data_IF_704162163611
#
_entry.id   IF_704162163611
#
_cell.length_a   1.000
_cell.length_b   1.000
_cell.length_c   1.000
_cell.angle_alpha   90.00
_cell.angle_beta   90.00
_cell.angle_gamma   90.00
#
_symmetry.space_group_name_H-M   'P 1'
#
loop_
_entity.id
_entity.type
_entity.pdbx_description
1 polymer ?
#
# COMPACT_ATOMS: atom_id res chain seq x y z
N UNK A 1 -29.29 8.50 7.51
CA UNK A 1 -27.57 8.20 7.64
C UNK A 1 -27.70 7.04 6.69
N UNK A 2 -26.42 7.41 6.35
CA UNK A 2 -25.63 5.97 5.30
C UNK A 2 -24.31 6.07 5.06
N UNK A 3 -23.51 4.84 5.50
CA UNK A 3 -22.54 4.14 4.94
C UNK A 3 -21.63 4.80 4.02
N UNK A 4 -21.51 5.72 4.22
CA UNK A 4 -20.25 6.03 2.85
C UNK A 4 -18.75 6.89 3.54
N UNK A 5 -18.40 6.81 4.53
CA UNK A 5 -17.26 7.51 5.09
C UNK A 5 -15.98 7.10 4.54
N UNK A 6 -16.09 5.41 4.23
CA UNK A 6 -14.68 4.63 3.24
C UNK A 6 -14.41 4.80 1.91
N UNK A 7 -15.71 4.84 1.45
CA UNK A 7 -15.27 5.10 -0.55
C UNK A 7 -14.91 6.64 -0.32
N UNK A 8 -14.92 7.84 0.20
CA UNK A 8 -14.74 9.08 -0.10
C UNK A 8 -13.24 9.38 0.08
N UNK A 9 -12.48 8.59 1.42
CA UNK A 9 -11.28 8.58 1.66
C UNK A 9 -10.11 7.84 0.79
N UNK A 10 -10.80 6.71 -0.26
CA UNK A 10 -9.88 6.53 -1.11
C UNK A 10 -9.63 7.19 -2.77
N UNK A 11 -10.75 8.02 -2.53
CA UNK A 11 -10.81 9.28 -3.81
C UNK A 11 -10.00 10.60 -2.84
N UNK A 12 -10.05 11.08 -1.69
CA UNK A 12 -8.99 11.79 -1.10
C UNK A 12 -7.70 11.34 -0.73
N UNK A 13 -7.22 9.62 -0.73
CA UNK A 13 -6.05 8.94 -0.79
C UNK A 13 -5.50 9.75 -2.46
N UNK A 14 -6.26 9.56 -3.30
CA UNK A 14 -5.61 10.20 -4.53
C UNK A 14 -5.93 11.41 -4.55
N UNK A 15 -6.86 11.98 -4.29
CA UNK A 15 -6.21 13.53 -4.35
C UNK A 15 -5.59 14.43 -3.29
N UNK A 16 -5.77 13.34 -2.37
CA UNK A 16 -4.51 13.83 -0.55
C UNK A 16 -3.19 13.78 -1.13
N UNK A 17 -2.68 12.87 -1.99
CA UNK A 17 -1.31 12.34 -2.91
C UNK A 17 -1.37 13.89 -3.72
N UNK A 18 -2.41 14.48 -4.45
CA UNK A 18 -2.27 15.81 -5.62
C UNK A 18 -2.13 16.98 -4.51
N UNK A 19 -2.30 16.99 -3.09
CA UNK A 19 -2.18 18.70 -2.33
C UNK A 19 -0.80 18.67 -1.73
N UNK A 20 -0.31 17.35 -1.08
CA UNK A 20 1.35 17.56 -0.77
C UNK A 20 2.60 17.48 -1.57
N UNK A 21 2.17 16.79 -2.67
CA UNK A 21 3.86 16.52 -3.57
C UNK A 21 3.10 16.76 -5.28
N UNK A 22 2.99 17.27 -5.72
CA UNK A 22 2.31 17.40 -6.65
C UNK A 22 2.94 17.03 -8.34
N UNK A 23 4.91 16.84 -7.60
CA UNK A 23 5.63 16.03 -8.99
C UNK A 23 5.47 15.00 -8.92
N UNK A 24 5.04 14.32 -7.86
CA UNK A 24 5.42 12.06 -7.90
C UNK A 24 3.78 11.43 -8.33
N UNK A 25 2.73 12.31 -9.16
CA UNK A 25 1.71 11.84 -9.89
C UNK A 25 1.25 13.00 -10.66
N UNK A 26 2.08 13.84 -11.50
CA UNK A 26 1.86 14.22 -12.82
C UNK A 26 0.92 13.58 -13.52
N UNK A 27 -0.64 13.63 -14.01
CA UNK A 27 -1.95 12.91 -14.64
C UNK A 27 -1.11 11.47 -15.05
N UNK A 28 -1.62 10.71 -15.32
CA UNK A 28 -1.09 9.34 -15.78
C UNK A 28 -0.90 9.47 -17.33
N UNK A 29 -0.49 9.93 -17.96
CA UNK A 29 0.21 9.34 -19.27
C UNK A 29 0.74 7.94 -19.31
N UNK A 30 0.65 7.44 -18.39
CA UNK A 30 0.48 5.92 -18.02
C UNK A 30 -0.94 5.23 -18.04
N UNK A 31 -1.88 5.11 -19.63
CA UNK A 31 -2.31 4.17 -20.14
C UNK A 31 -2.64 3.13 -19.55
N UNK A 32 -2.77 2.77 -18.70
CA UNK A 32 -3.10 0.92 -18.05
C UNK A 32 -4.04 0.92 -19.10
N UNK A 33 -3.53 0.15 -20.23
CA UNK A 33 -4.25 -0.25 -21.01
C UNK A 33 -5.37 -1.25 -19.97
N UNK A 34 -6.37 -1.25 -21.08
CA UNK A 34 -7.71 -1.58 -20.12
C UNK A 34 -7.82 -2.99 -20.16
N UNK A 35 -6.90 -3.53 -19.18
CA UNK A 35 -6.73 -4.60 -18.37
C UNK A 35 -8.62 -5.43 -18.22
N UNK A 36 -8.39 -6.59 -19.13
CA UNK A 36 -9.93 -7.58 -19.37
C UNK A 36 -10.73 -6.88 -17.77
N UNK A 37 -11.67 -7.00 -18.21
CA UNK A 37 -12.79 -7.01 -16.85
C UNK A 37 -12.85 -8.40 -15.84
N UNK A 38 -12.49 -9.15 -16.41
CA UNK A 38 -12.09 -10.33 -15.54
C UNK A 38 -10.45 -10.58 -15.88
N UNK A 39 -9.88 -10.92 -14.57
CA UNK A 39 -8.71 -11.58 -14.68
C UNK A 39 -9.12 -13.07 -14.61
N UNK A 40 -7.93 -13.88 -15.42
CA UNK A 40 -7.94 -15.32 -15.20
C UNK A 40 -7.63 -15.86 -13.72
N UNK A 41 -8.33 -16.85 -13.82
CA UNK A 41 -8.11 -17.46 -12.23
C UNK A 41 -6.64 -17.69 -11.77
N UNK A 42 -5.69 -17.42 -10.48
CA UNK A 42 -4.56 -17.37 -10.66
C UNK A 42 -3.95 -18.62 -10.42
N UNK A 43 -2.45 -18.94 -11.14
CA UNK A 43 -1.74 -19.46 -11.18
C UNK A 43 -1.62 -20.26 -10.17
N UNK A 44 -0.71 -21.70 -10.29
CA UNK A 44 -0.25 -22.03 -8.86
C UNK A 44 0.73 -21.61 -8.67
N UNK A 45 1.62 -20.95 -9.03
CA UNK A 45 2.73 -19.80 -8.25
C UNK A 45 2.23 -18.65 -8.27
N UNK A 46 1.16 -18.00 -8.95
CA UNK A 46 0.59 -17.19 -8.18
C UNK A 46 0.07 -17.06 -7.09
N UNK A 47 -0.68 -18.28 -6.42
CA UNK A 47 -1.28 -18.83 -5.24
C UNK A 47 -0.27 -18.88 -4.28
N UNK A 48 0.99 -19.24 -4.62
CA UNK A 48 2.17 -19.74 -3.33
C UNK A 48 3.07 -18.52 -3.51
N UNK A 49 3.06 -17.41 -4.05
CA UNK A 49 3.49 -16.13 -3.59
C UNK A 49 2.95 -15.50 -2.98
N UNK A 50 1.02 -15.29 -3.36
CA UNK A 50 -0.12 -14.86 -1.79
C UNK A 50 0.26 -15.59 -0.57
N UNK A 51 0.82 -16.80 -0.43
CA UNK A 51 0.87 -17.26 0.32
C UNK A 51 2.18 -16.98 1.21
N UNK A 52 3.03 -16.82 0.30
CA UNK A 52 4.22 -16.24 1.20
C UNK A 52 3.92 -15.34 1.38
N UNK A 53 3.87 -14.29 0.95
CA UNK A 53 3.24 -12.54 1.05
C UNK A 53 2.50 -12.53 1.85
N UNK A 54 1.62 -13.40 2.73
CA UNK A 54 0.64 -13.33 3.97
C UNK A 54 2.00 -14.18 5.11
N UNK A 55 2.87 -14.84 5.16
CA UNK A 55 3.59 -14.64 6.24
C UNK A 55 4.94 -13.46 6.11
N UNK A 56 5.09 -13.09 5.17
CA UNK A 56 5.97 -12.17 5.10
C UNK A 56 5.53 -11.01 5.76
N UNK A 57 4.46 -10.05 5.01
CA UNK A 57 3.75 -9.08 5.09
C UNK A 57 3.33 -9.20 6.85
N UNK A 58 2.87 -10.43 7.29
CA UNK A 58 1.65 -10.65 8.76
C UNK A 58 3.04 -10.42 9.63
N UNK A 59 4.40 -11.02 9.14
CA UNK A 59 5.82 -10.94 10.02
C UNK A 59 5.75 -9.52 10.21
N UNK A 60 5.92 -8.64 9.50
CA UNK A 60 6.54 -7.31 9.51
C UNK A 60 5.18 -6.31 10.45
N UNK A 61 4.15 -6.59 10.55
CA UNK A 61 2.85 -5.89 10.74
C UNK A 61 3.07 -6.14 12.01
N UNK A 62 3.13 -7.51 12.92
CA UNK A 62 2.82 -7.85 14.13
C UNK A 62 4.35 -7.41 14.54
N UNK A 63 5.75 -7.35 13.94
CA UNK A 63 6.85 -6.74 13.99
C UNK A 63 6.44 -5.34 14.42
N UNK A 64 6.18 -4.29 13.57
CA UNK A 64 5.68 -2.73 13.83
C UNK A 64 4.79 -2.54 14.45
N UNK A 65 3.48 -3.08 14.73
CA UNK A 65 2.67 -2.97 16.17
C UNK A 65 3.03 -3.12 16.75
N UNK A 66 4.11 -3.97 17.40
CA UNK A 66 4.50 -4.41 18.62
C UNK A 66 5.44 -3.27 18.91
N UNK A 67 6.40 -3.02 17.98
CA UNK A 67 7.46 -1.81 18.09
C UNK A 67 6.40 -0.43 18.20
N UNK A 68 5.74 0.04 17.54
CA UNK A 68 4.85 0.96 18.06
C UNK A 68 3.92 1.10 19.02
N UNK A 69 3.58 -0.11 19.91
CA UNK A 69 2.65 -0.15 20.77
C UNK A 69 1.01 0.30 20.32
N UNK A 70 0.73 -0.71 19.12
CA UNK A 70 -0.60 -0.49 18.07
C UNK A 70 -1.26 -1.94 18.34
N UNK A 71 -2.57 -1.75 18.09
CA UNK A 71 -3.55 -3.09 18.10
C UNK A 71 -4.17 -2.79 16.79
N UNK A 72 -4.37 -3.96 16.34
CA UNK A 72 -5.36 -3.83 14.82
C UNK A 72 -6.57 -4.79 15.16
N UNK A 73 -7.11 -5.00 14.08
CA UNK A 73 -8.09 -6.13 14.54
C UNK A 73 -7.89 -7.41 13.33
N UNK A 74 -7.40 -7.05 11.80
CA UNK A 74 -7.33 -7.97 11.63
C UNK A 74 -6.29 -7.62 9.92
N UNK A 75 -5.73 -8.29 9.16
CA UNK A 75 -4.75 -8.43 8.20
C UNK A 75 -5.39 -9.14 7.18
N UNK A 76 -5.63 -8.17 5.78
CA UNK A 76 -6.26 -9.05 4.91
C UNK A 76 -5.00 -8.62 3.27
N UNK A 77 -4.50 -10.03 2.67
CA UNK A 77 -3.59 -9.51 1.68
C UNK A 77 -4.20 -9.97 0.64
N UNK A 78 -4.39 -8.71 -0.17
CA UNK A 78 -4.99 -8.28 -1.87
C UNK A 78 -4.51 -8.33 -3.00
N UNK A 79 -5.59 -8.49 -3.91
CA UNK A 79 -4.75 -8.18 -5.16
C UNK A 79 -5.69 -7.06 -5.74
N UNK A 80 -5.25 -5.92 -5.35
CA UNK A 80 -5.93 -4.21 -5.60
C UNK A 80 -4.69 -3.77 -6.61
N UNK A 81 -5.44 -3.26 -7.63
CA UNK A 81 -4.89 -2.71 -8.71
C UNK A 81 -4.41 -1.09 -8.64
N UNK A 82 -4.96 -0.23 -7.41
CA UNK A 82 -4.66 0.92 -7.51
C UNK A 82 -3.30 1.28 -5.96
N UNK A 83 -3.85 0.31 -5.06
CA UNK A 83 -3.79 0.57 -3.49
C UNK A 83 -2.13 -0.33 -3.15
N UNK A 84 -0.88 0.35 -2.33
CA UNK A 84 -0.30 -0.78 -1.92
C UNK A 84 -0.92 -1.04 -0.06
N UNK A 85 -1.44 -0.39 0.36
CA UNK A 85 -2.04 -0.34 1.68
C UNK A 85 -3.48 0.45 1.83
N UNK A 86 -4.40 -0.29 3.03
CA UNK A 86 -5.09 0.64 3.77
C UNK A 86 -5.44 0.15 5.11
N UNK A 87 -5.98 1.13 5.90
CA UNK A 87 -6.69 1.05 6.76
C UNK A 87 -8.30 1.40 7.08
N UNK A 88 -8.77 0.74 7.59
CA UNK A 88 -10.51 1.34 7.53
C UNK A 88 -10.02 1.80 9.36
N UNK A 89 -11.10 2.38 9.55
CA UNK A 89 -11.79 3.13 10.71
C UNK A 89 -12.33 1.89 12.11
N UNK A 90 -12.52 0.83 11.30
CA UNK A 90 -12.46 -0.49 12.43
C UNK A 90 -11.16 -1.42 12.76
N UNK A 91 -10.03 -0.44 12.18
CA UNK A 91 -8.76 -0.55 12.57
C UNK A 91 -8.45 -2.20 11.60
N UNK A 92 -8.96 -2.22 10.27
CA UNK A 92 -8.63 -3.81 9.66
C UNK A 92 -7.50 -3.36 8.49
N UNK A 93 -6.58 -3.61 8.48
CA UNK A 93 -5.46 -3.52 7.30
C UNK A 93 -5.59 -4.28 6.29
N UNK A 94 -5.16 -3.68 4.98
CA UNK A 94 -5.05 -4.30 3.74
C UNK A 94 -3.45 -4.17 3.50
N UNK A 95 -3.12 -5.13 2.71
CA UNK A 95 -2.34 -4.81 1.53
C UNK A 95 -2.18 -5.75 0.69
N UNK A 96 -1.35 -5.32 -0.57
CA UNK A 96 -1.29 -5.72 -1.57
C UNK A 96 0.28 -6.77 -1.44
N UNK A 97 -0.25 -7.92 -2.33
CA UNK A 97 0.49 -9.31 -2.24
C UNK A 97 1.78 -8.92 -2.77
N UNK A 98 1.90 -8.08 -3.71
CA UNK A 98 2.78 -8.02 -4.26
C UNK A 98 4.32 -6.77 -3.61
N UNK A 99 3.83 -6.63 -2.39
CA UNK A 99 4.24 -5.79 -1.30
C UNK A 99 5.66 -6.87 -0.81
N UNK A 100 5.33 -8.33 -1.07
CA UNK A 100 6.53 -8.84 -0.60
C UNK A 100 7.22 -9.31 -1.61
N UNK A 101 7.64 -8.87 -3.00
CA UNK A 101 8.67 -8.54 -4.02
C UNK A 101 9.55 -7.35 -3.78
N UNK A 102 8.68 -6.27 -2.84
CA UNK A 102 10.13 -4.99 -3.06
C UNK A 102 10.74 -5.47 -1.90
N UNK A 103 12.06 -4.15 -1.92
CA UNK A 103 12.70 -4.22 -0.55
C UNK A 103 12.53 -4.02 0.51
N UNK A 104 12.67 -4.99 1.76
CA UNK A 104 12.25 -5.09 2.76
C UNK A 104 11.65 -3.54 3.42
N UNK A 105 12.80 -2.63 3.58
CA UNK A 105 12.27 -1.58 4.25
C UNK A 105 11.02 -0.39 3.04
N UNK A 106 10.96 -1.02 1.96
CA UNK A 106 9.79 -0.37 0.89
C UNK A 106 8.81 -1.10 1.59
N UNK A 107 8.88 -2.43 2.17
CA UNK A 107 7.79 -2.87 2.90
C UNK A 107 7.31 -2.36 4.17
N UNK A 108 8.65 -2.22 4.90
CA UNK A 108 8.08 -1.72 5.92
C UNK A 108 7.62 -0.38 5.99
N UNK A 109 8.19 0.36 5.29
CA UNK A 109 7.24 1.82 5.08
C UNK A 109 6.01 1.81 4.68
N UNK A 110 5.12 0.57 4.01
CA UNK A 110 3.98 0.92 3.53
C UNK A 110 3.31 0.27 4.98
N UNK A 111 3.78 -1.01 5.51
CA UNK A 111 3.40 -1.18 7.04
C UNK A 111 3.33 0.16 8.31
N UNK A 112 4.26 0.65 8.56
CA UNK A 112 4.46 1.55 9.25
C UNK A 112 3.21 3.15 8.88
N UNK A 113 2.54 3.07 7.48
CA UNK A 113 2.03 4.14 7.20
C UNK A 113 0.64 3.42 7.39
N UNK A 114 0.43 2.54 7.27
CA UNK A 114 -1.10 2.01 7.55
C UNK A 114 -1.07 1.55 8.99
N UNK A 115 0.01 1.43 9.53
CA UNK A 115 -0.58 1.41 11.01
C UNK A 115 -0.59 3.18 11.76
N UNK A 116 0.11 3.66 11.34
CA UNK A 116 -0.16 5.44 11.51
C UNK A 116 -0.99 5.51 11.60
N UNK A 117 -1.90 5.05 10.45
CA UNK A 117 -3.27 5.19 10.14
C UNK A 117 -4.20 4.98 11.09
N UNK A 118 -4.05 3.83 12.36
CA UNK A 118 -4.79 3.51 13.71
C UNK A 118 -4.38 4.77 14.56
N UNK A 119 -3.81 5.68 14.85
CA UNK A 119 -3.63 6.74 14.89
C UNK A 119 -4.66 8.17 14.35
N UNK A 120 -3.98 8.37 13.01
CA UNK A 120 -4.61 9.63 12.57
C UNK A 120 -4.84 9.09 11.40
N UNK A 121 -5.87 9.08 10.58
CA UNK A 121 -6.73 8.32 9.48
C UNK A 121 -6.37 9.74 8.18
N UNK A 122 -6.10 10.58 8.40
CA UNK A 122 -6.01 11.43 7.20
C UNK A 122 -4.24 11.80 7.48
N UNK A 123 -4.11 11.99 6.26
CA UNK A 123 -2.19 12.70 6.23
C UNK A 123 -2.04 13.80 6.32
N UNK A 124 -2.57 14.63 7.94
CA UNK A 124 -2.24 15.80 8.07
C UNK A 124 -0.62 15.53 8.92
N UNK A 125 -0.24 16.90 9.16
CA UNK A 125 1.28 16.98 9.46
C UNK A 125 1.47 16.05 10.78
N UNK A 126 0.41 15.65 11.31
CA UNK A 126 0.69 14.64 12.56
C UNK A 126 0.85 13.43 11.92
N UNK A 127 -0.05 12.73 11.25
CA UNK A 127 0.02 11.57 10.12
C UNK A 127 1.71 11.67 10.00
N UNK A 128 2.23 12.57 9.41
CA UNK A 128 3.57 12.30 8.87
C UNK A 128 4.60 12.65 9.73
N UNK A 129 4.69 13.30 10.98
CA UNK A 129 5.40 13.17 12.12
C UNK A 129 5.40 11.89 12.44
N UNK A 130 4.10 10.94 12.84
CA UNK A 130 4.62 9.68 13.11
C UNK A 130 4.85 8.66 12.10
N UNK A 131 4.66 8.65 10.97
CA UNK A 131 5.64 7.98 10.33
C UNK A 131 7.18 8.12 10.01
N UNK A 132 7.53 9.86 10.28
CA UNK A 132 9.28 9.85 10.25
C UNK A 132 9.59 9.33 11.56
N UNK A 133 8.73 9.53 12.46
CA UNK A 133 9.46 8.89 13.86
C UNK A 133 9.63 7.68 13.84
N UNK A 134 9.31 6.40 13.18
CA UNK A 134 9.60 5.32 12.93
C UNK A 134 10.15 5.01 11.73
N UNK A 135 10.32 5.87 10.29
CA UNK A 135 10.93 5.77 9.32
C UNK A 135 11.48 7.18 8.84
N UNK A 136 12.56 7.39 9.20
CA UNK A 136 13.14 8.97 9.16
C UNK A 136 13.29 9.24 7.69
N UNK A 137 13.71 8.15 6.80
CA UNK A 137 13.90 8.17 5.32
C UNK A 137 13.32 7.88 4.79
N UNK A 138 11.36 7.86 5.38
CA UNK A 138 10.38 7.40 4.28
C UNK A 138 9.87 8.09 3.12
N UNK A 139 10.73 9.46 3.01
CA UNK A 139 10.81 9.95 1.56
C UNK A 139 11.72 9.17 0.50
N UNK A 140 12.38 8.18 0.71
CA UNK A 140 13.27 7.89 -0.71
C UNK A 140 12.43 6.18 -0.79
N UNK A 141 11.50 5.99 0.23
CA UNK A 141 10.73 4.64 0.25
C UNK A 141 9.78 4.55 -0.29
N UNK A 142 9.43 6.06 -0.49
CA UNK A 142 7.88 6.72 -1.21
C UNK A 142 8.15 6.99 -2.55
N UNK A 143 9.48 7.29 -2.77
CA UNK A 143 10.20 7.71 -4.24
C UNK A 143 10.45 6.16 -5.10
N UNK A 144 11.33 5.14 -4.40
CA UNK A 144 11.17 4.30 -4.73
C UNK A 144 10.25 3.22 -5.06
N UNK A 145 9.15 3.28 -4.36
CA UNK A 145 7.38 2.95 -4.54
C UNK A 145 6.97 3.55 -6.21
N UNK A 146 7.19 4.71 -6.01
CA UNK A 146 6.57 5.59 -7.24
C UNK A 146 7.21 5.16 -8.46
N UNK A 147 8.68 4.60 -8.54
CA UNK A 147 9.31 4.56 -9.43
C UNK A 147 9.40 2.83 -9.86
N UNK A 148 8.84 1.94 -8.67
CA UNK A 148 8.85 0.56 -9.25
C UNK A 148 7.79 -0.16 -9.10
N UNK A 149 6.35 0.87 -9.24
CA UNK A 149 4.94 0.35 -9.07
C UNK A 149 5.02 -0.19 -10.45
N UNK A 150 4.94 0.32 -11.92
CA UNK A 150 4.93 -0.97 -12.81
C UNK A 150 5.09 -2.05 -12.40
N UNK A 151 6.58 -2.24 -12.57
CA UNK A 151 7.10 -3.42 -12.73
C UNK A 151 6.67 -4.33 -11.39
N UNK A 152 6.46 -4.02 -10.16
CA UNK A 152 5.78 -4.84 -9.36
C UNK A 152 4.73 -5.32 -9.78
N UNK A 153 3.55 -4.04 -10.05
CA UNK A 153 2.16 -4.66 -10.49
C UNK A 153 2.23 -5.44 -11.78
N UNK A 154 2.91 -5.64 -12.35
CA UNK A 154 3.18 -6.44 -13.84
C UNK A 154 4.50 -6.85 -14.17
N UNK A 155 5.24 -7.78 -13.62
CA UNK A 155 6.25 -8.19 -13.65
C UNK A 155 6.90 -8.30 -15.21
N UNK A 156 5.93 -8.84 -15.96
CA UNK A 156 6.31 -9.05 -17.51
C UNK A 156 5.87 -7.67 -18.19
N UNK A 157 5.67 -6.95 -18.22
CA UNK A 157 5.41 -5.51 -18.36
C UNK A 157 7.00 -4.98 -19.20
N UNK A 158 7.74 -5.36 -18.57
CA UNK A 158 9.57 -5.49 -18.53
C UNK A 158 10.15 -6.29 -19.58
N UNK A 159 9.21 -7.02 -20.73
CA UNK A 159 10.16 -8.20 -20.96
C UNK A 159 9.73 -7.95 -22.78
N UNK A 160 9.02 -6.85 -23.21
CA UNK A 160 8.44 -6.31 -24.54
C UNK A 160 9.57 -5.04 -25.14
N UNK A 161 10.78 -5.72 -25.64
CA UNK A 161 11.40 -4.72 -26.83
C UNK A 161 11.72 -6.08 -27.53
#
# INVERSE_FOLDING_TARGET
MPINAICRDVRLFLRGLAGDLPELFPAPRLRYRRLPARRAAPSAAETAARKAARGIIGGRVKYWAAAMGLDYKRIAIKDQRTLWGSCSGRKNLNFNWRLAAAPPEVLDYVVIHELCHLREMNHSKNFWALVEARCPDYAARRRWLRDNCAALRDPLAGSVN
#
